data_IF_718271951621
#
_entry.id   IF_718271951621
#
_cell.length_a   1.000
_cell.length_b   1.000
_cell.length_c   1.000
_cell.angle_alpha   90.00
_cell.angle_beta   90.00
_cell.angle_gamma   90.00
#
_symmetry.space_group_name_H-M   'P 1'
#
loop_
_entity.id
_entity.type
_entity.pdbx_description
1 polymer ?
#
# COMPACT_ATOMS: atom_id res chain seq x y z
N UNK A 1 3.07 5.48 35.37
CA UNK A 1 1.78 5.15 35.46
C UNK A 1 1.12 4.51 34.27
N UNK A 2 1.13 3.44 34.47
CA UNK A 2 0.20 2.33 33.76
C UNK A 2 -1.02 2.91 32.85
N UNK A 3 -1.36 2.56 31.60
CA UNK A 3 -2.69 2.94 30.97
C UNK A 3 -3.87 2.08 31.73
N UNK A 4 -4.52 2.96 32.10
CA UNK A 4 -5.77 2.69 32.72
C UNK A 4 -6.92 2.59 31.82
N UNK A 5 -7.19 2.60 30.29
CA UNK A 5 -7.86 2.30 29.56
C UNK A 5 -7.83 1.23 29.23
N UNK A 6 -6.69 0.03 29.14
CA UNK A 6 -6.47 -0.99 28.75
C UNK A 6 -6.01 -2.16 29.70
N UNK A 7 -6.45 -3.57 29.70
CA UNK A 7 -5.86 -4.59 30.00
C UNK A 7 -4.16 -4.32 29.80
N UNK A 8 -3.24 -4.24 31.03
CA UNK A 8 -2.60 -4.11 31.50
C UNK A 8 -1.34 -5.49 31.57
N UNK A 9 -1.00 -6.15 30.43
CA UNK A 9 -0.05 -6.91 31.10
C UNK A 9 0.80 -6.90 32.08
N UNK A 10 1.37 -8.20 32.68
CA UNK A 10 2.12 -8.28 34.06
C UNK A 10 3.16 -7.33 33.73
N UNK A 11 3.74 -6.89 35.26
CA UNK A 11 4.44 -5.52 35.40
C UNK A 11 5.52 -6.11 34.53
N UNK A 12 6.17 -7.01 34.37
CA UNK A 12 7.49 -7.57 33.93
C UNK A 12 7.62 -7.38 32.32
N UNK A 13 9.20 -7.21 32.29
CA UNK A 13 8.93 -7.31 30.69
C UNK A 13 9.05 -8.47 30.09
N UNK A 14 7.73 -8.34 29.21
CA UNK A 14 8.00 -9.72 28.18
C UNK A 14 8.89 -8.77 26.68
N UNK A 15 10.03 -10.01 26.91
CA UNK A 15 10.62 -10.25 25.51
C UNK A 15 9.84 -10.61 24.66
N UNK A 16 9.74 -10.40 23.43
CA UNK A 16 9.38 -11.00 22.09
C UNK A 16 10.25 -12.58 22.09
N UNK A 17 9.82 -13.49 21.87
CA UNK A 17 11.20 -14.94 21.48
C UNK A 17 11.28 -14.45 20.65
N UNK A 18 12.71 -14.52 20.74
CA UNK A 18 13.75 -14.67 19.47
C UNK A 18 14.16 -16.06 19.10
N UNK A 19 13.90 -16.07 18.42
CA UNK A 19 14.21 -17.33 17.43
C UNK A 19 15.61 -17.67 17.22
N UNK A 20 16.05 -18.78 17.39
CA UNK A 20 17.77 -18.45 16.98
C UNK A 20 17.47 -18.86 15.25
N UNK A 21 18.48 -18.40 14.76
CA UNK A 21 18.46 -18.68 13.38
C UNK A 21 18.66 -20.22 12.87
N UNK A 22 18.12 -21.05 12.69
CA UNK A 22 18.47 -22.03 11.88
C UNK A 22 19.61 -22.54 11.50
N UNK A 23 20.62 -23.41 12.16
CA UNK A 23 22.38 -23.56 11.28
C UNK A 23 21.77 -23.92 10.66
N UNK A 24 21.42 -23.59 9.21
CA UNK A 24 22.18 -24.06 7.83
C UNK A 24 23.23 -24.51 7.78
N UNK A 25 24.02 -25.61 7.31
CA UNK A 25 25.65 -25.98 7.08
C UNK A 25 26.12 -24.35 5.98
N UNK A 26 26.99 -23.93 6.37
CA UNK A 26 27.64 -23.22 5.87
C UNK A 26 28.20 -22.84 4.74
N UNK A 27 27.81 -23.64 3.52
CA UNK A 27 27.27 -23.68 2.26
C UNK A 27 25.63 -23.20 1.47
N UNK A 28 25.14 -23.16 2.46
CA UNK A 28 23.66 -22.55 1.77
C UNK A 28 23.13 -20.76 2.33
N UNK A 29 24.05 -20.42 2.46
CA UNK A 29 23.57 -18.73 2.53
C UNK A 29 23.04 -18.48 1.18
N UNK A 30 21.73 -18.35 0.47
CA UNK A 30 21.22 -18.11 -0.08
C UNK A 30 21.09 -16.59 -0.63
N UNK A 31 22.17 -16.44 -1.72
CA UNK A 31 22.13 -15.29 -2.13
C UNK A 31 20.21 -14.37 -2.59
N UNK A 32 20.30 -13.09 -1.87
CA UNK A 32 18.88 -12.57 -2.41
C UNK A 32 18.87 -11.91 -3.86
N UNK A 33 18.41 -13.21 -4.34
CA UNK A 33 18.25 -13.13 -5.68
C UNK A 33 17.21 -13.04 -6.62
N UNK A 34 16.89 -11.71 -6.78
CA UNK A 34 15.63 -11.39 -7.51
C UNK A 34 15.58 -12.11 -9.02
N UNK A 35 14.39 -12.98 -8.87
CA UNK A 35 14.31 -14.44 -10.18
C UNK A 35 13.94 -13.54 -11.47
N UNK A 36 13.01 -12.49 -11.22
CA UNK A 36 12.03 -11.67 -11.90
C UNK A 36 12.99 -10.98 -12.71
N UNK A 37 12.62 -10.34 -13.97
CA UNK A 37 13.60 -9.05 -14.85
C UNK A 37 13.58 -8.24 -14.15
N UNK A 38 14.27 -7.13 -14.70
CA UNK A 38 14.41 -5.66 -13.14
C UNK A 38 13.41 -4.75 -13.72
N UNK A 39 12.98 -4.72 -14.78
CA UNK A 39 11.99 -3.79 -15.56
C UNK A 39 10.17 -4.78 -15.27
N UNK A 40 9.84 -5.68 -14.50
CA UNK A 40 8.97 -6.74 -14.25
C UNK A 40 8.32 -6.42 -12.70
N UNK A 41 7.28 -6.05 -11.99
CA UNK A 41 6.48 -5.69 -11.44
C UNK A 41 6.17 -6.81 -10.70
N UNK A 42 5.55 -6.85 -9.26
CA UNK A 42 5.29 -7.93 -9.05
C UNK A 42 4.00 -8.39 -9.47
N UNK A 43 3.21 -9.43 -9.91
CA UNK A 43 2.26 -9.93 -10.54
C UNK A 43 0.94 -9.54 -10.05
N UNK A 44 0.19 -8.16 -10.44
CA UNK A 44 -0.55 -7.67 -10.04
C UNK A 44 -1.76 -8.38 -10.39
N UNK A 45 -2.59 -9.40 -9.83
CA UNK A 45 -3.78 -9.75 -10.51
C UNK A 45 -5.24 -9.57 -9.74
N UNK A 46 -6.04 -8.61 -10.45
CA UNK A 46 -7.27 -8.01 -10.38
C UNK A 46 -8.04 -9.77 -10.45
N UNK A 47 -9.04 -9.41 -9.30
CA UNK A 47 -10.12 -10.69 -9.19
C UNK A 47 -10.56 -10.71 -9.90
N UNK A 48 -10.50 -11.76 -11.47
CA UNK A 48 -12.01 -12.46 -12.72
C UNK A 48 -12.45 -13.00 -12.30
N UNK A 49 -13.68 -12.98 -11.03
CA UNK A 49 -14.68 -14.00 -10.82
C UNK A 49 -15.88 -13.64 -12.28
N UNK A 50 -14.94 -14.40 -13.77
CA UNK A 50 -16.11 -14.84 -14.46
C UNK A 50 -15.40 -15.79 -15.27
N UNK A 51 -14.67 -16.55 -14.90
CA UNK A 51 -13.73 -18.22 -15.56
C UNK A 51 -14.00 -19.30 -14.67
N UNK A 52 -15.10 -20.72 -15.08
CA UNK A 52 -15.18 -21.52 -14.02
C UNK A 52 -14.35 -22.45 -14.29
N UNK A 53 -13.26 -22.05 -14.57
CA UNK A 53 -11.82 -22.83 -14.83
C UNK A 53 -11.05 -22.42 -13.52
N UNK A 54 -11.30 -22.74 -12.58
CA UNK A 54 -10.22 -22.25 -11.69
C UNK A 54 -8.60 -23.32 -11.85
N UNK A 55 -7.63 -23.12 -12.00
CA UNK A 55 -6.46 -23.59 -12.67
C UNK A 55 -5.75 -22.79 -11.58
N UNK A 56 -5.42 -23.74 -10.41
CA UNK A 56 -4.70 -23.28 -9.11
C UNK A 56 -3.12 -22.95 -9.50
N UNK A 57 -2.55 -21.88 -9.13
CA UNK A 57 -0.78 -21.41 -9.35
C UNK A 57 -1.17 -20.34 -10.20
N UNK A 58 -1.42 -18.98 -9.40
CA UNK A 58 0.33 -17.69 -9.06
C UNK A 58 -0.36 -16.81 -7.82
N UNK A 59 0.89 -16.63 -7.31
CA UNK A 59 0.50 -15.16 -6.14
C UNK A 59 -0.11 -13.85 -6.73
N UNK A 60 -1.42 -13.69 -6.33
CA UNK A 60 -2.01 -12.72 -7.33
C UNK A 60 -2.16 -11.39 -6.03
N UNK A 61 -1.62 -10.33 -6.72
CA UNK A 61 -2.07 -8.96 -6.16
C UNK A 61 -3.41 -8.62 -5.86
N UNK A 62 -4.23 -8.70 -4.84
CA UNK A 62 -5.56 -7.96 -5.06
C UNK A 62 -5.61 -7.21 -4.22
N UNK A 63 -6.65 -6.40 -5.15
CA UNK A 63 -7.47 -4.87 -5.76
C UNK A 63 -8.56 -4.87 -5.44
N UNK A 64 -9.34 -4.87 -4.10
CA UNK A 64 -10.82 -4.87 -4.01
C UNK A 64 -11.54 -3.78 -3.23
N UNK A 65 -11.99 -3.13 -4.00
CA UNK A 65 -13.02 -2.06 -3.33
C UNK A 65 -14.47 -2.41 -2.55
N UNK A 66 -14.57 -1.45 -1.92
CA UNK A 66 -16.06 -1.58 -1.67
C UNK A 66 -15.90 -2.80 -0.47
N UNK A 67 -15.34 -3.28 0.90
CA UNK A 67 -14.96 -3.94 1.37
C UNK A 67 -15.69 -3.96 3.10
N UNK A 68 -15.50 -2.47 3.19
CA UNK A 68 -16.16 -2.22 4.62
C UNK A 68 -17.56 -1.19 4.19
N UNK A 69 -18.55 -2.22 4.62
CA UNK A 69 -19.74 -1.18 4.62
C UNK A 69 -20.17 -0.25 5.05
N UNK A 70 -19.42 0.22 5.94
CA UNK A 70 -19.78 1.12 7.36
C UNK A 70 -18.81 2.26 6.59
N UNK A 71 -17.68 2.17 5.68
CA UNK A 71 -17.10 3.41 5.14
C UNK A 71 -17.87 3.97 4.16
N UNK A 72 -17.92 5.25 4.01
CA UNK A 72 -17.77 6.36 2.73
C UNK A 72 -17.74 4.99 1.64
N UNK A 73 -16.47 4.62 1.36
CA UNK A 73 -15.51 4.00 0.35
C UNK A 73 -14.58 3.37 1.01
N UNK A 74 -14.18 1.95 0.66
CA UNK A 74 -13.27 1.07 1.14
C UNK A 74 -12.38 0.79 0.06
N UNK A 75 -11.40 0.23 0.46
CA UNK A 75 -10.47 -0.84 -0.68
C UNK A 75 -9.48 -1.48 0.37
N UNK A 76 -9.24 -2.66 -0.26
CA UNK A 76 -7.86 -3.42 0.34
C UNK A 76 -7.24 -3.94 -1.05
N UNK A 77 -5.83 -4.22 -0.31
CA UNK A 77 -4.65 -4.15 -1.23
C UNK A 77 -3.69 -5.50 -0.85
N UNK A 78 -3.08 -6.62 -1.57
CA UNK A 78 -2.39 -7.59 -1.08
C UNK A 78 -1.66 -7.23 -1.74
N UNK A 79 -0.27 -7.42 -1.96
CA UNK A 79 0.93 -7.39 -2.42
C UNK A 79 1.67 -8.54 -2.15
N UNK A 80 1.78 -9.77 -2.85
CA UNK A 80 2.61 -10.72 -2.71
C UNK A 80 4.04 -11.12 -3.79
N UNK A 81 4.62 -10.97 -3.31
CA UNK A 81 6.33 -12.00 -4.04
C UNK A 81 5.93 -13.55 -3.86
N UNK A 82 6.24 -14.02 -5.32
CA UNK A 82 5.98 -15.24 -4.99
C UNK A 82 7.22 -16.09 -4.02
N UNK A 83 6.91 -17.30 -3.21
CA UNK A 83 7.48 -17.69 -2.79
C UNK A 83 8.24 -19.02 -3.13
N UNK A 84 9.78 -19.47 -3.13
CA UNK A 84 10.09 -20.76 -3.37
C UNK A 84 9.73 -21.24 -2.02
N UNK A 85 9.04 -22.59 -2.23
CA UNK A 85 9.02 -23.44 -1.22
C UNK A 85 10.03 -23.91 -0.81
N UNK A 86 10.95 -23.37 0.55
CA UNK A 86 12.00 -23.69 1.06
C UNK A 86 10.96 -24.29 2.70
N UNK A 87 11.78 -25.60 2.73
CA UNK A 87 11.62 -25.79 4.18
C UNK A 87 12.09 -25.61 5.42
N UNK A 88 12.36 -23.83 5.55
CA UNK A 88 12.48 -23.76 6.57
C UNK A 88 11.65 -22.67 6.91
N UNK A 89 11.62 -22.30 8.14
CA UNK A 89 10.79 -21.62 9.51
C UNK A 89 10.36 -20.14 8.92
N UNK A 90 11.78 -19.85 8.19
CA UNK A 90 11.51 -17.97 7.60
C UNK A 90 10.70 -17.55 6.19
N UNK A 91 10.06 -16.72 7.02
CA UNK A 91 9.58 -15.94 5.65
C UNK A 91 10.08 -16.04 4.72
N UNK A 92 10.43 -16.03 3.80
CA UNK A 92 10.46 -15.96 2.20
C UNK A 92 9.89 -15.19 1.68
N UNK A 93 8.83 -15.06 1.57
CA UNK A 93 7.56 -13.98 1.29
C UNK A 93 7.58 -12.38 1.45
N UNK A 94 7.48 -11.84 0.65
CA UNK A 94 7.47 -10.17 0.95
C UNK A 94 5.78 -10.50 0.86
N UNK A 95 5.14 -10.06 1.59
CA UNK A 95 3.59 -10.11 1.42
C UNK A 95 3.62 -8.02 2.57
N UNK A 96 2.70 -7.59 1.41
CA UNK A 96 1.76 -6.49 2.22
C UNK A 96 0.46 -6.48 2.08
N UNK A 97 -0.16 -6.18 2.74
CA UNK A 97 -1.76 -6.26 3.04
C UNK A 97 -1.97 -5.12 3.81
N UNK A 98 -2.97 -4.39 3.30
CA UNK A 98 -3.43 -3.05 3.60
C UNK A 98 -5.28 -2.98 3.37
N UNK A 99 -5.56 -2.52 4.35
CA UNK A 99 -7.34 -2.11 4.19
C UNK A 99 -7.35 -0.83 4.62
N UNK A 100 -7.80 0.22 3.55
CA UNK A 100 -8.36 1.32 3.34
C UNK A 100 -9.91 1.75 3.95
N UNK A 101 -10.29 2.81 4.82
CA UNK A 101 -11.25 3.27 5.24
C UNK A 101 -11.91 4.68 4.80
N UNK A 102 -12.78 5.55 4.03
CA UNK A 102 -12.56 6.66 3.88
C UNK A 102 -13.92 6.76 4.45
N UNK A 103 -13.94 8.08 5.51
CA UNK A 103 -15.51 8.62 6.08
C UNK A 103 -15.40 9.88 5.55
N UNK A 104 -16.56 10.36 4.56
CA UNK A 104 -16.70 11.65 3.92
C UNK A 104 -17.94 11.84 2.97
N UNK A 105 -17.85 12.66 2.29
CA UNK A 105 -17.21 14.05 3.23
C UNK A 105 -18.28 14.05 4.35
N UNK A 106 -17.84 14.50 5.71
CA UNK A 106 -18.58 14.97 6.86
C UNK A 106 -18.75 15.99 6.58
N UNK A 107 -19.28 17.02 7.69
CA UNK A 107 -20.06 18.42 8.13
C UNK A 107 -18.44 18.52 9.43
N UNK A 108 -18.00 19.39 9.03
CA UNK A 108 -16.71 19.92 9.50
C UNK A 108 -17.38 20.40 11.25
N UNK A 109 -16.57 19.74 12.47
CA UNK A 109 -17.42 19.28 13.88
C UNK A 109 -17.20 21.16 14.10
N UNK A 110 -18.36 21.35 15.13
CA UNK A 110 -18.58 22.87 15.18
C UNK A 110 -17.81 23.76 15.64
N UNK A 111 -16.74 23.02 16.33
CA UNK A 111 -14.96 23.73 17.30
C UNK A 111 -14.31 23.91 15.96
N UNK A 112 -14.47 23.36 14.59
CA UNK A 112 -13.66 23.87 13.63
C UNK A 112 -13.59 25.43 12.93
N UNK A 113 -12.40 25.63 12.78
CA UNK A 113 -13.26 26.95 12.35
C UNK A 113 -13.70 26.67 10.51
N UNK A 114 -14.05 28.11 10.43
CA UNK A 114 -14.92 27.87 8.39
C UNK A 114 -13.56 27.80 7.77
N UNK A 115 -13.54 26.69 6.98
CA UNK A 115 -13.08 26.66 5.81
C UNK A 115 -13.78 26.45 4.51
N UNK A 116 -13.69 27.39 3.65
CA UNK A 116 -14.32 27.69 1.89
C UNK A 116 -13.81 25.78 1.09
N UNK A 117 -12.67 25.07 1.93
CA UNK A 117 -12.11 24.01 0.97
C UNK A 117 -12.25 22.55 2.11
N UNK A 118 -12.71 21.91 1.40
CA UNK A 118 -12.60 20.56 2.40
C UNK A 118 -11.18 20.24 2.91
N UNK A 119 -11.54 19.61 4.26
CA UNK A 119 -9.99 19.48 5.01
C UNK A 119 -10.26 18.16 5.03
N UNK A 120 -8.99 17.86 4.22
CA UNK A 120 -8.48 16.06 4.23
C UNK A 120 -7.06 15.60 5.35
N UNK A 121 -7.67 14.82 6.22
CA UNK A 121 -6.81 14.18 7.12
C UNK A 121 -6.57 12.45 6.68
N UNK A 122 -5.13 12.22 6.36
CA UNK A 122 -5.03 10.89 6.20
C UNK A 122 -4.27 10.50 7.72
N UNK A 123 -4.62 8.83 8.20
CA UNK A 123 -3.89 8.47 9.05
C UNK A 123 -3.53 6.67 8.96
N UNK A 124 -2.42 6.30 9.13
CA UNK A 124 -1.65 5.23 8.91
C UNK A 124 -1.28 4.80 10.13
N UNK A 125 -2.24 3.71 10.54
CA UNK A 125 -1.53 2.64 11.59
C UNK A 125 -1.55 1.16 11.53
N UNK A 126 -0.08 0.36 11.86
CA UNK A 126 0.28 -0.79 11.91
C UNK A 126 -0.57 -1.57 12.39
N UNK A 127 -1.24 -2.78 12.48
CA UNK A 127 -1.73 -3.73 12.93
C UNK A 127 -0.91 -4.09 14.30
N UNK A 128 -0.90 -4.56 15.87
CA UNK A 128 0.17 -4.64 16.08
C UNK A 128 0.61 -5.94 15.88
N UNK A 129 0.18 -7.07 15.08
CA UNK A 129 0.92 -7.98 14.98
C UNK A 129 1.47 -8.03 13.07
N UNK A 130 1.33 -6.35 12.28
CA UNK A 130 1.74 -6.45 11.48
C UNK A 130 3.41 -6.62 10.74
N UNK A 131 3.84 -6.42 11.64
CA UNK A 131 5.99 -6.60 11.49
C UNK A 131 6.01 -7.71 13.08
N UNK A 132 7.65 -7.71 12.31
CA UNK A 132 7.84 -9.21 13.75
C UNK A 132 7.82 -8.65 15.00
N UNK A 133 8.18 -7.23 15.27
CA UNK A 133 8.04 -6.20 16.07
C UNK A 133 6.68 -5.84 16.75
N UNK A 134 6.04 -6.35 17.55
CA UNK A 134 4.87 -5.89 17.60
C UNK A 134 4.74 -4.66 18.68
N UNK A 135 4.05 -4.18 17.56
CA UNK A 135 3.21 -2.27 17.63
C UNK A 135 2.71 -2.14 18.66
N UNK A 136 2.58 -1.06 18.85
CA UNK A 136 2.43 -0.07 20.49
C UNK A 136 1.14 0.34 19.41
N UNK A 137 -0.23 0.18 20.48
CA UNK A 137 -1.48 1.18 20.05
C UNK A 137 -1.62 2.63 19.80
N UNK A 138 -0.46 3.25 20.44
CA UNK A 138 -0.15 4.84 20.11
C UNK A 138 0.68 4.82 19.03
N UNK A 139 0.45 5.97 18.10
CA UNK A 139 0.98 6.02 16.76
C UNK A 139 2.34 6.17 16.94
N UNK A 140 3.55 5.71 16.27
CA UNK A 140 5.01 5.89 16.65
C UNK A 140 5.50 6.60 15.18
N UNK A 141 6.55 7.01 15.23
CA UNK A 141 6.41 8.35 14.51
C UNK A 141 7.00 8.06 13.00
N UNK A 142 7.25 6.69 12.80
CA UNK A 142 7.20 6.42 11.42
C UNK A 142 5.84 6.10 10.87
N UNK A 143 4.76 5.88 11.62
CA UNK A 143 3.14 6.08 11.06
C UNK A 143 2.90 7.69 10.78
N UNK A 144 3.33 8.45 11.74
CA UNK A 144 3.09 9.62 11.44
C UNK A 144 3.93 10.44 10.10
N UNK A 145 5.32 10.26 10.08
CA UNK A 145 5.75 10.04 8.59
C UNK A 145 4.76 9.64 7.60
N UNK A 146 4.62 8.62 7.22
CA UNK A 146 3.81 7.67 6.69
C UNK A 146 2.58 8.65 6.24
N UNK A 147 1.70 8.77 7.41
CA UNK A 147 0.20 9.73 7.42
C UNK A 147 0.18 10.88 6.85
N UNK A 148 2.04 11.75 7.00
CA UNK A 148 1.94 12.84 6.35
C UNK A 148 2.34 12.93 5.03
N UNK A 149 3.11 12.19 4.34
CA UNK A 149 3.37 12.11 3.42
C UNK A 149 2.09 11.11 2.21
N UNK A 150 1.66 10.38 2.91
CA UNK A 150 -0.01 9.97 2.37
C UNK A 150 -0.75 11.33 2.33
N UNK A 151 -0.89 12.24 3.53
CA UNK A 151 -1.91 13.15 3.37
C UNK A 151 -1.45 14.15 2.38
N UNK A 152 -0.48 14.66 2.28
CA UNK A 152 0.63 15.18 1.10
C UNK A 152 0.37 15.04 -0.30
N UNK A 153 0.34 14.22 -0.68
CA UNK A 153 -0.07 12.95 -1.92
C UNK A 153 -1.46 13.15 -2.29
N UNK A 154 -2.35 12.81 -1.46
CA UNK A 154 -4.12 12.62 -1.33
C UNK A 154 -4.26 14.22 -1.62
N UNK A 155 -3.61 15.46 -0.83
CA UNK A 155 -4.43 16.86 -0.85
C UNK A 155 -3.78 17.64 -2.79
N UNK A 156 -2.34 16.92 -3.27
CA UNK A 156 -2.27 17.27 -4.54
C UNK A 156 -3.17 16.58 -5.76
N UNK A 157 -4.16 15.60 -5.38
CA UNK A 157 -4.80 14.96 -6.34
C UNK A 157 -6.68 15.44 -6.11
N UNK A 158 -7.25 15.68 -4.76
CA UNK A 158 -8.20 16.31 -4.63
C UNK A 158 -8.74 17.33 -4.69
N UNK A 159 -10.34 17.49 -5.50
CA UNK A 159 -10.78 18.98 -5.61
C UNK A 159 -11.64 19.20 -4.46
N UNK A 160 -11.00 20.16 -3.30
CA UNK A 160 -11.48 20.70 -2.64
C UNK A 160 -12.35 21.63 -2.30
N UNK A 161 -12.70 22.07 -3.62
CA UNK A 161 -13.45 23.48 -3.36
C UNK A 161 -14.89 22.65 -3.70
N UNK A 162 -14.87 21.38 -4.61
CA UNK A 162 -16.19 20.95 -4.28
C UNK A 162 -17.37 20.76 -3.29
N UNK A 163 -16.86 20.70 -1.74
CA UNK A 163 -16.85 19.69 -0.82
C UNK A 163 -16.56 21.43 0.65
N UNK A 164 -17.36 22.25 0.29
CA UNK A 164 -17.16 23.65 1.33
C UNK A 164 -17.38 22.84 2.76
N UNK A 165 -16.71 23.30 3.66
CA UNK A 165 -17.72 23.07 5.26
C UNK A 165 -17.04 21.57 5.51
N UNK A 166 -16.97 20.72 4.23
CA UNK A 166 -16.59 19.09 4.91
C UNK A 166 -15.48 18.54 4.92
N UNK A 167 -15.30 17.72 5.69
CA UNK A 167 -14.06 16.91 6.07
C UNK A 167 -13.77 15.61 5.75
N UNK A 168 -13.26 15.27 4.88
CA UNK A 168 -12.56 13.84 4.65
C UNK A 168 -11.59 13.03 5.01
N UNK A 169 -11.56 12.04 5.73
CA UNK A 169 -11.02 11.25 6.64
C UNK A 169 -10.44 9.96 5.87
N UNK A 170 -9.59 9.82 5.68
CA UNK A 170 -8.87 8.70 5.21
C UNK A 170 -8.03 7.71 5.94
N UNK A 171 -8.49 6.43 6.55
CA UNK A 171 -7.43 5.64 7.34
C UNK A 171 -7.43 4.50 7.20
N UNK A 172 -5.65 4.15 6.87
CA UNK A 172 -5.16 3.15 6.55
C UNK A 172 -4.92 2.17 7.60
N UNK A 173 -4.98 0.73 7.56
CA UNK A 173 -4.73 -0.24 8.60
C UNK A 173 -3.41 -0.95 7.83
N UNK A 174 -2.49 -1.26 7.94
CA UNK A 174 -1.66 -1.94 8.02
C UNK A 174 -1.81 -3.42 8.65
N UNK A 175 -2.23 -4.85 7.72
CA UNK A 175 -2.35 -5.76 7.84
C UNK A 175 -1.32 -6.32 8.41
N UNK A 176 -0.51 -6.74 7.12
CA UNK A 176 1.12 -7.03 6.84
C UNK A 176 1.93 -6.09 6.27
N UNK A 177 3.27 -6.11 6.78
CA UNK A 177 4.59 -4.60 6.22
C UNK A 177 5.36 -5.54 6.02
N UNK A 178 5.77 -5.86 4.73
CA UNK A 178 6.94 -5.89 4.22
C UNK A 178 8.28 -5.48 5.53
N UNK A 179 9.18 -6.24 5.78
CA UNK A 179 9.84 -6.16 6.67
C UNK A 179 11.32 -6.44 6.13
N UNK A 180 12.49 -5.68 6.24
CA UNK A 180 13.65 -5.42 5.34
C UNK A 180 14.47 -6.17 6.62
N UNK A 181 14.69 -7.75 6.98
CA UNK A 181 15.18 -8.69 7.72
C UNK A 181 16.74 -8.44 8.16
N UNK A 182 17.11 -7.08 7.81
CA UNK A 182 18.54 -6.39 8.61
C UNK A 182 18.06 -6.15 9.46
N UNK A 183 19.53 -6.15 10.46
CA UNK A 183 19.49 -5.27 12.25
C UNK A 183 18.74 -4.13 12.48
N UNK A 184 17.67 -4.45 13.20
CA UNK A 184 16.90 -3.13 13.96
C UNK A 184 15.70 -3.07 14.51
N UNK A 185 15.39 -2.60 15.51
CA UNK A 185 14.44 -1.98 16.02
C UNK A 185 13.65 -0.78 15.27
N UNK A 186 13.90 -0.59 13.87
CA UNK A 186 13.60 0.35 13.04
C UNK A 186 13.09 -0.24 11.86
N UNK A 187 11.59 0.39 11.41
CA UNK A 187 10.92 0.08 9.88
C UNK A 187 11.83 1.32 9.36
N UNK A 188 12.81 0.88 8.54
CA UNK A 188 13.88 1.54 7.43
C UNK A 188 14.13 1.07 6.57
N UNK A 189 14.18 1.90 5.32
CA UNK A 189 14.38 1.54 4.26
C UNK A 189 13.40 1.04 3.45
N UNK A 190 13.01 -0.58 2.47
CA UNK A 190 12.51 -0.55 0.96
C UNK A 190 11.16 -0.87 2.05
N UNK A 191 11.20 -1.42 2.62
CA UNK A 191 9.94 -1.73 3.24
C UNK A 191 8.63 -0.96 3.31
N UNK A 192 9.57 0.33 4.07
CA UNK A 192 8.60 1.40 4.45
C UNK A 192 8.02 2.15 3.15
N UNK A 193 8.78 2.15 1.59
CA UNK A 193 8.53 3.00 0.73
C UNK A 193 7.58 2.14 0.15
N UNK A 194 7.81 0.82 -0.12
CA UNK A 194 6.41 -0.21 -0.57
C UNK A 194 5.57 0.02 0.26
N UNK A 195 5.56 0.50 1.28
CA UNK A 195 4.17 0.05 2.14
C UNK A 195 3.75 1.64 1.77
N UNK A 196 4.23 3.25 1.49
CA UNK A 196 3.95 4.08 1.14
C UNK A 196 3.07 4.37 0.09
N UNK A 197 3.59 3.24 -0.91
CA UNK A 197 3.09 3.60 -2.67
C UNK A 197 1.97 2.60 -2.62
N UNK A 198 2.03 1.62 -1.73
CA UNK A 198 0.89 0.56 -1.54
C UNK A 198 -0.12 1.38 -0.47
N UNK A 199 -0.14 2.42 0.02
CA UNK A 199 -1.25 2.85 0.70
C UNK A 199 -1.75 4.09 0.10
N UNK A 200 -0.80 4.67 -1.02
CA UNK A 200 -1.09 5.58 -1.47
C UNK A 200 -2.36 5.22 -2.53
N UNK A 201 -1.74 4.08 -3.13
CA UNK A 201 -2.80 2.74 -4.21
C UNK A 201 -4.19 2.62 -3.51
N UNK A 202 -4.19 2.06 -2.32
CA UNK A 202 -5.20 1.91 -1.61
C UNK A 202 -6.34 3.23 -1.36
N UNK A 203 -5.44 4.03 -0.80
CA UNK A 203 -6.27 5.26 -0.35
C UNK A 203 -7.24 5.36 -1.53
N UNK A 204 -5.90 5.72 -3.13
CA UNK A 204 -6.70 6.11 -4.19
C UNK A 204 -8.14 5.16 -4.90
N UNK A 205 -8.13 4.06 -4.74
CA UNK A 205 -9.11 3.10 -5.09
C UNK A 205 -10.26 3.61 -3.86
N UNK A 206 -10.20 3.43 -2.86
CA UNK A 206 -11.18 3.58 -1.53
C UNK A 206 -11.85 5.01 -1.76
N UNK A 207 -11.25 5.48 -2.13
CA UNK A 207 -11.19 7.69 -2.30
C UNK A 207 -12.60 7.63 -3.76
N UNK A 208 -11.87 6.69 -4.78
CA UNK A 208 -13.17 6.39 -5.92
C UNK A 208 -14.21 6.21 -5.36
N UNK A 209 -14.23 4.76 -4.38
CA UNK A 209 -15.02 4.00 -4.36
C UNK A 209 -16.41 5.22 -3.71
N UNK A 210 -15.43 5.90 -2.92
CA UNK A 210 -16.52 6.95 -1.86
C UNK A 210 -16.77 8.02 -3.15
N UNK A 211 -16.37 8.10 -4.23
CA UNK A 211 -16.89 8.57 -5.35
C UNK A 211 -17.00 10.51 -5.00
N UNK A 212 -15.63 10.38 -4.04
CA UNK A 212 -14.82 11.71 -3.87
C UNK A 212 -14.57 12.35 -5.56
N UNK A 213 -14.92 13.40 -5.70
CA UNK A 213 -14.18 14.14 -6.88
C UNK A 213 -12.44 14.49 -6.81
N UNK A 214 -11.96 13.63 -7.42
CA UNK A 214 -10.32 13.82 -7.64
C UNK A 214 -10.07 14.40 -9.32
N UNK A 215 -9.45 14.84 -9.19
CA UNK A 215 -8.45 15.75 -10.44
C UNK A 215 -7.94 14.45 -11.46
N UNK A 216 -7.59 13.16 -11.01
CA UNK A 216 -6.84 11.97 -11.91
C UNK A 216 -6.63 10.83 -10.66
N UNK A 217 -6.81 9.53 -11.24
CA UNK A 217 -6.13 8.55 -10.87
C UNK A 217 -4.21 8.47 -10.04
N UNK A 218 -4.46 9.06 -8.89
CA UNK A 218 -2.76 9.04 -8.74
C UNK A 218 -2.50 7.57 -8.25
N UNK A 219 -1.59 7.54 -9.00
CA UNK A 219 -0.39 5.74 -8.75
C UNK A 219 0.39 6.14 -8.42
N UNK A 220 1.53 5.36 -7.23
CA UNK A 220 2.56 5.47 -6.51
C UNK A 220 2.97 4.07 -6.68
N UNK A 221 4.61 4.45 -6.83
CA UNK A 221 5.81 3.34 -7.57
C UNK A 221 6.68 3.44 -7.06
N UNK A 222 7.42 2.60 -6.39
CA UNK A 222 8.81 2.31 -5.87
C UNK A 222 9.82 1.91 -7.06
N UNK A 223 10.94 2.83 -7.30
CA UNK A 223 12.39 2.43 -8.38
C UNK A 223 13.49 2.49 -7.07
N UNK A 224 14.46 1.38 -7.32
CA UNK A 224 15.44 1.46 -6.79
C UNK A 224 16.88 1.10 -7.61
N UNK A 225 17.83 1.31 -7.35
CA UNK A 225 19.39 1.32 -7.95
C UNK A 225 20.04 0.22 -7.10
N UNK A 226 20.66 -0.58 -8.04
CA UNK A 226 20.93 -2.07 -7.15
C UNK A 226 22.37 -1.93 -7.82
N UNK A 227 23.13 -2.75 -7.49
CA UNK A 227 24.91 -3.55 -7.64
C UNK A 227 24.33 -4.37 -8.97
N UNK A 228 24.71 -4.04 -10.13
CA UNK A 228 24.71 -5.44 -11.17
C UNK A 228 26.14 -5.87 -11.13
N UNK A 229 26.02 -7.13 -12.28
CA UNK A 229 27.13 -8.20 -11.88
C UNK A 229 28.27 -7.46 -12.16
N UNK A 230 28.73 -6.75 -13.13
CA UNK A 230 29.43 -6.00 -13.67
C UNK A 230 30.13 -4.66 -12.22
N UNK A 231 29.80 -4.00 -11.77
CA UNK A 231 29.65 -2.87 -10.74
C UNK A 231 29.23 -2.00 -11.46
N UNK A 232 28.66 -1.90 -12.89
CA UNK A 232 27.45 -0.61 -13.04
C UNK A 232 26.11 -0.91 -12.37
N UNK A 233 25.78 0.26 -12.13
CA UNK A 233 24.31 0.31 -11.15
C UNK A 233 23.41 -0.37 -12.32
N UNK A 234 22.30 -1.01 -11.46
CA UNK A 234 20.74 -1.78 -12.10
C UNK A 234 19.68 -1.18 -12.01
N UNK A 235 18.33 -0.40 -12.77
CA UNK A 235 17.90 0.14 -12.46
C UNK A 235 16.79 -0.80 -12.20
N UNK A 236 15.78 -0.94 -10.94
CA UNK A 236 14.69 -1.80 -10.62
C UNK A 236 13.64 -1.68 -10.33
N UNK A 237 12.44 -1.94 -11.11
CA UNK A 237 10.90 -1.67 -10.87
C UNK A 237 10.33 -2.21 -9.65
N UNK A 238 9.72 -1.99 -8.50
CA UNK A 238 8.79 -2.23 -7.82
C UNK A 238 9.86 -3.54 -6.62
N UNK A 239 11.32 -3.20 -6.19
CA UNK A 239 12.13 -3.86 -5.47
C UNK A 239 11.92 -4.62 -4.44
N UNK A 240 11.99 -5.63 -3.91
CA UNK A 240 10.90 -5.93 -2.67
C UNK A 240 12.75 -6.40 -1.70
N UNK A 241 12.41 -6.29 -0.50
CA UNK A 241 13.29 -6.41 0.60
C UNK A 241 14.17 -8.08 0.81
N UNK A 242 13.45 -8.97 0.47
CA UNK A 242 13.83 -10.63 0.12
C UNK A 242 14.70 -10.61 -1.26
N UNK A 243 14.20 -9.62 -1.87
CA UNK A 243 15.09 -9.87 -3.47
C UNK A 243 16.58 -9.34 -3.99
N UNK A 244 16.77 -8.35 -3.01
CA UNK A 244 18.10 -7.52 -2.65
C UNK A 244 18.80 -7.83 -1.24
N UNK A 245 20.26 -7.77 -1.82
CA UNK A 245 20.75 -7.54 -0.38
C UNK A 245 21.69 -6.83 -0.32
N UNK A 246 21.81 -5.79 -1.42
CA UNK A 246 22.48 -4.46 -1.42
C UNK A 246 21.46 -3.38 -2.37
N UNK A 247 21.00 -2.58 -1.57
CA UNK A 247 20.53 -0.65 -2.64
C UNK A 247 21.20 0.26 -2.52
N UNK A 248 21.63 0.68 -3.34
CA UNK A 248 22.45 1.43 -3.50
C UNK A 248 21.52 3.17 -2.96
N UNK A 249 20.26 3.16 -3.79
CA UNK A 249 19.28 4.41 -3.80
C UNK A 249 17.75 3.54 -4.03
N UNK A 250 16.81 4.27 -3.27
CA UNK A 250 16.12 4.01 -3.48
C UNK A 250 14.69 5.17 -3.55
N UNK A 251 13.34 5.01 -4.26
CA UNK A 251 12.57 6.06 -4.15
C UNK A 251 10.97 5.98 -4.60
N UNK A 252 10.49 6.83 -3.95
CA UNK A 252 8.77 6.35 -4.21
C UNK A 252 8.35 7.80 -4.66
N UNK A 253 7.34 7.47 -5.74
CA UNK A 253 7.06 8.51 -6.36
C UNK A 253 5.17 8.51 -6.62
N UNK A 254 4.66 8.93 -6.34
CA UNK A 254 3.51 9.34 -6.60
C UNK A 254 2.89 10.21 -7.19
N UNK A 255 2.22 9.80 -8.63
CA UNK A 255 2.40 10.18 -10.05
C UNK A 255 0.85 10.31 -10.98
N UNK A 256 0.70 11.40 -11.70
CA UNK A 256 -0.87 10.99 -11.74
C UNK A 256 -0.57 11.17 -13.95
N UNK A 257 -0.58 9.84 -14.02
CA UNK A 257 -0.67 9.69 -15.31
C UNK A 257 -1.12 10.63 -16.31
N UNK A 258 -2.17 10.60 -16.23
CA UNK A 258 -3.57 11.68 -17.14
C UNK A 258 -2.76 12.93 -17.48
N UNK A 259 -1.94 13.60 -16.71
CA UNK A 259 -1.09 14.90 -16.39
C UNK A 259 0.15 15.06 -16.36
N UNK A 260 0.91 14.06 -16.19
CA UNK A 260 2.32 13.80 -16.40
C UNK A 260 2.78 14.60 -15.32
N UNK A 261 2.33 14.67 -14.10
CA UNK A 261 2.51 15.56 -12.73
C UNK A 261 2.96 14.38 -11.94
N UNK A 262 4.22 15.01 -11.21
CA UNK A 262 4.87 14.30 -9.22
C UNK A 262 3.78 14.80 -8.70
N UNK A 263 3.31 14.33 -7.68
CA UNK A 263 2.49 14.92 -6.45
C UNK A 263 3.15 14.62 -5.07
N UNK A 264 4.13 13.74 -5.06
CA UNK A 264 4.51 13.42 -3.90
C UNK A 264 6.19 12.55 -4.65
N UNK A 265 7.26 12.95 -3.63
CA UNK A 265 8.53 12.16 -4.17
C UNK A 265 9.42 12.01 -2.76
N UNK A 266 9.76 10.80 -2.44
CA UNK A 266 10.30 10.79 -1.67
C UNK A 266 11.81 9.37 -1.95
N UNK A 267 13.12 9.90 -1.44
CA UNK A 267 14.01 9.31 -1.70
C UNK A 267 14.92 9.44 -0.81
N UNK A 268 15.68 7.88 -0.89
CA UNK A 268 16.27 7.15 -0.04
C UNK A 268 17.92 6.97 -0.61
N UNK A 269 19.28 6.97 0.24
CA UNK A 269 20.44 6.59 -0.29
C UNK A 269 20.90 7.69 -1.23
N UNK A 270 22.08 7.44 -1.73
CA UNK A 270 23.13 8.09 -2.28
C UNK A 270 23.61 7.76 -3.72
N UNK A 271 23.11 8.64 -4.92
CA UNK A 271 23.33 8.07 -6.08
C UNK A 271 24.84 9.08 -6.60
N UNK A 272 25.62 8.26 -6.24
CA UNK A 272 27.15 9.11 -6.89
C UNK A 272 26.65 9.56 -7.92
N UNK A 273 27.32 11.12 -8.52
CA UNK A 273 27.23 11.75 -9.53
C UNK A 273 28.98 11.71 -10.43
N UNK A 274 29.43 10.64 -10.25
CA UNK A 274 30.63 9.96 -10.53
C UNK A 274 31.39 10.82 -12.17
N UNK A 275 29.85 11.63 -12.98
CA UNK A 275 30.68 11.34 -14.12
C UNK A 275 30.06 13.16 -14.26
N UNK A 276 30.46 14.14 -14.30
CA UNK A 276 29.94 15.63 -14.56
C UNK A 276 28.78 15.60 -15.80
N UNK A 277 29.14 14.20 -16.61
CA UNK A 277 28.53 14.23 -18.43
C UNK A 277 27.51 13.63 -18.18
N UNK A 278 26.97 13.18 -17.15
CA UNK A 278 25.93 12.04 -17.22
C UNK A 278 24.95 12.39 -16.34
N UNK A 279 23.68 13.02 -16.21
CA UNK A 279 22.65 13.56 -15.46
C UNK A 279 22.27 12.56 -15.03
N UNK A 280 22.32 10.88 -15.35
CA UNK A 280 21.18 9.94 -15.46
C UNK A 280 21.03 9.40 -13.83
N UNK A 281 21.85 9.44 -13.00
CA UNK A 281 21.63 8.85 -11.83
C UNK A 281 20.20 8.97 -10.90
N UNK A 282 20.30 10.24 -10.30
CA UNK A 282 18.63 10.38 -10.00
C UNK A 282 17.57 10.45 -11.01
N UNK A 283 17.65 11.17 -12.26
CA UNK A 283 16.39 10.90 -13.04
C UNK A 283 16.18 9.29 -13.32
N UNK A 284 17.31 8.54 -13.59
CA UNK A 284 16.84 6.82 -14.09
C UNK A 284 16.33 6.39 -12.72
N UNK A 285 16.43 6.91 -11.35
CA UNK A 285 15.53 6.25 -10.39
C UNK A 285 14.03 6.76 -10.43
N UNK A 286 13.88 7.98 -10.53
CA UNK A 286 12.79 8.65 -10.39
C UNK A 286 11.96 7.93 -11.90
N UNK A 287 12.27 8.02 -13.06
CA UNK A 287 11.69 7.28 -14.16
C UNK A 287 11.80 5.81 -14.30
N UNK A 288 12.66 5.20 -13.04
CA UNK A 288 11.78 3.99 -12.50
C UNK A 288 10.75 3.88 -11.93
N UNK A 289 10.97 4.56 -11.07
CA UNK A 289 9.62 4.79 -10.16
C UNK A 289 8.57 4.97 -10.45
N UNK A 290 8.40 6.17 -11.85
CA UNK A 290 7.16 6.53 -12.43
C UNK A 290 6.69 5.22 -13.51
N UNK A 291 7.58 4.74 -13.92
CA UNK A 291 7.60 3.60 -14.74
C UNK A 291 6.38 2.47 -13.69
N UNK A 292 7.06 2.67 -12.47
CA UNK A 292 6.14 0.94 -11.70
C UNK A 292 5.01 1.68 -11.16
N UNK A 293 4.91 3.27 -11.08
CA UNK A 293 3.52 3.98 -10.48
C UNK A 293 2.68 3.76 -11.96
N UNK A 294 3.38 4.04 -13.05
CA UNK A 294 2.04 3.56 -14.77
C UNK A 294 1.50 2.37 -14.23
N UNK A 295 2.17 1.37 -14.31
CA UNK A 295 1.97 -0.53 -13.73
C UNK A 295 0.95 -0.48 -12.80
N UNK A 296 0.64 0.44 -11.52
CA UNK A 296 0.04 0.14 -10.56
C UNK A 296 -1.61 0.90 -10.84
N UNK A 297 -1.06 2.14 -11.79
CA UNK A 297 -2.38 2.53 -12.00
C UNK A 297 -3.38 1.99 -13.22
N UNK A 298 -2.91 1.08 -14.03
CA UNK A 298 -3.74 -0.08 -14.80
C UNK A 298 -4.56 -1.15 -14.07
N UNK A 299 -3.80 -1.41 -13.18
CA UNK A 299 -4.50 -2.09 -12.20
C UNK A 299 -5.61 -1.55 -11.21
N UNK A 300 -5.53 -0.33 -11.07
CA UNK A 300 -6.86 0.76 -10.00
C UNK A 300 -7.95 1.10 -10.77
N UNK A 301 -6.73 1.37 -12.23
CA UNK A 301 -8.34 1.56 -13.31
C UNK A 301 -9.25 0.33 -13.40
N UNK A 302 -8.38 -0.95 -13.45
CA UNK A 302 -9.05 -2.12 -13.92
C UNK A 302 -9.97 -2.56 -12.48
N UNK A 303 -9.66 -2.77 -11.70
CA UNK A 303 -10.32 -2.84 -10.39
C UNK A 303 -11.50 -1.82 -9.93
N UNK A 304 -11.32 -0.51 -10.46
CA UNK A 304 -12.42 0.35 -10.70
C UNK A 304 -13.90 0.41 -11.15
N UNK A 305 -12.78 -0.46 -12.74
CA UNK A 305 -14.32 -0.53 -13.72
C UNK A 305 -14.87 -2.07 -13.34
N UNK A 306 -14.12 -2.72 -12.39
CA UNK A 306 -14.86 -4.27 -12.28
C UNK A 306 -16.06 -3.97 -10.94
N UNK A 307 -15.24 -3.07 -9.97
CA UNK A 307 -16.42 -2.45 -9.02
C UNK A 307 -17.78 -2.42 -9.86
N UNK A 308 -17.30 -1.03 -10.65
CA UNK A 308 -18.75 -0.10 -11.43
C UNK A 308 -19.65 -1.47 -11.90
N UNK A 309 -19.08 -2.47 -12.62
CA UNK A 309 -19.57 -3.50 -13.07
C UNK A 309 -20.80 -4.50 -12.29
N UNK A 310 -19.76 -4.60 -10.96
CA UNK A 310 -20.57 -5.44 -10.09
C UNK A 310 -21.72 -4.35 -9.43
N UNK A 311 -21.31 -3.37 -9.19
CA UNK A 311 -22.45 -2.31 -8.34
C UNK A 311 -24.05 -1.92 -9.30
N UNK A 312 -23.40 -2.01 -10.76
CA UNK A 312 -24.84 -1.77 -11.79
C UNK A 312 -25.68 -3.24 -12.05
N UNK A 313 -25.01 -4.49 -11.63
CA UNK A 313 -25.69 -5.91 -11.82
C UNK A 313 -26.29 -5.66 -10.58
N UNK A 314 -25.61 -5.38 -9.28
CA UNK A 314 -26.50 -5.82 -7.85
C UNK A 314 -27.43 -4.74 -8.08
N UNK A 315 -27.80 -3.43 -8.97
CA UNK A 315 -28.95 -2.51 -8.95
C UNK A 315 -29.97 -3.05 -10.30
N UNK A 316 -29.55 -4.09 -11.06
CA UNK A 316 -30.80 -4.52 -11.89
C UNK A 316 -31.39 -5.74 -11.24
N UNK A 317 -30.77 -6.34 -9.98
CA UNK A 317 -31.31 -7.59 -9.39
C UNK A 317 -32.69 -7.30 -8.28
N UNK A 318 -32.92 -6.13 -7.49
CA UNK A 318 -33.69 -5.68 -6.95
C UNK A 318 -35.04 -5.56 -7.53
N UNK A 319 -35.87 -7.26 -7.82
CA UNK A 319 -37.48 -6.81 -8.12
C UNK A 319 -37.87 -8.33 -8.49
N UNK A 320 -37.81 -9.83 -8.15
CA UNK A 320 -38.23 -10.40 -7.66
C UNK A 320 -38.18 -11.58 -6.79
N UNK A 321 -39.03 -10.11 -5.59
CA UNK A 321 -39.84 -10.70 -4.37
C UNK A 321 -40.94 -10.57 -4.08
N UNK A 322 -41.87 -11.34 -5.05
CA UNK A 322 -43.58 -11.37 -4.71
C UNK A 322 -43.69 -10.57 -3.37
N UNK A 323 -44.06 -9.27 -3.14
CA UNK A 323 -44.38 -9.79 -1.73
C UNK A 323 -46.06 -10.08 -1.55
N UNK A 324 -45.97 -11.58 -1.12
CA UNK A 324 -47.70 -12.13 -1.02
C UNK A 324 -48.29 -11.24 -0.07
N UNK A 325 -49.15 -10.54 -0.35
CA UNK A 325 -49.91 -10.01 0.69
C UNK A 325 -50.58 -10.89 1.23
N UNK A 326 -50.46 -11.43 2.42
CA UNK A 326 -51.36 -12.25 3.24
C UNK A 326 -52.42 -11.00 4.02
N UNK A 327 -53.99 -11.78 2.60
CA UNK A 327 -55.30 -11.67 2.82
C UNK A 327 -55.41 -12.08 4.42
N UNK A 328 -55.99 -11.49 5.41
CA UNK A 328 -56.39 -12.09 6.82
C UNK A 328 -57.63 -11.89 6.91
N UNK A 329 -58.80 -12.74 6.37
CA UNK A 329 -59.84 -13.45 5.65
C UNK A 329 -60.55 -13.23 7.77
N UNK A 330 -61.41 -12.08 7.84
CA UNK A 330 -62.34 -11.74 8.82
C UNK A 330 -63.07 -12.76 9.48
#
# INVERSE_FOLDING_TARGET
MSDRRRINGPAGTTSSPVFAPYSQPATATALRQRVRKPNELRKICTVFLFLPYWSKLTPSVVLQTGIVPSASGSAYLELESPSEPKPSLDPTSSAIKLSCSVHGPKPLPRTASFSPNAQLSASVKFAPFATRVRQGYVPNQTEKDLGLHLENALKGVLLPDRWPKSAVDVAVIVLEGEDDQGEGDRFAGLGLFNLLAAAINVAMAALADAKIDCLDLLAAGVGAVVPGPDSKPLRVLDPAAVEHDDIQSSCVVGYLPSRDEIVELWSNGSVSTQNANTSTGFDELVEAAIAAARGAQTVIKEALVESMTRNQIAVKKPSQGETNDVEMNT
#
